data_IF_505642461659
#
_entry.id   IF_505642461659
#
_cell.length_a   1.000
_cell.length_b   1.000
_cell.length_c   1.000
_cell.angle_alpha   90.00
_cell.angle_beta   90.00
_cell.angle_gamma   90.00
#
_symmetry.space_group_name_H-M   'P 1'
#
loop_
_entity.id
_entity.type
_entity.pdbx_description
1 polymer ?
#
# COMPACT_ATOMS: atom_id res chain seq x y z
N UNK A 1 -19.38 19.55 12.27
CA UNK A 1 -18.56 18.74 12.40
C UNK A 1 -18.06 17.68 11.43
N UNK A 2 -17.23 18.13 10.57
CA UNK A 2 -16.67 17.27 9.82
C UNK A 2 -15.61 16.28 9.84
N UNK A 3 -16.36 15.15 9.89
CA UNK A 3 -15.56 13.97 10.43
C UNK A 3 -14.34 13.58 9.02
N UNK A 4 -13.73 13.85 9.60
CA UNK A 4 -12.16 13.45 8.64
C UNK A 4 -12.21 12.06 7.93
N UNK A 5 -11.98 12.13 6.92
CA UNK A 5 -12.13 10.81 6.19
C UNK A 5 -11.15 9.72 6.96
N UNK A 6 -11.70 8.51 7.16
CA UNK A 6 -11.33 7.77 7.95
C UNK A 6 -10.11 6.56 7.26
N UNK A 7 -9.78 7.20 6.03
CA UNK A 7 -8.66 6.89 4.74
C UNK A 7 -7.52 6.92 5.79
N UNK A 8 -7.24 8.28 6.21
CA UNK A 8 -5.88 8.01 7.42
C UNK A 8 -5.53 6.86 8.47
N UNK A 9 -6.68 6.32 9.06
CA UNK A 9 -6.50 5.18 10.25
C UNK A 9 -6.64 3.96 9.20
N UNK A 10 -6.55 3.76 8.26
CA UNK A 10 -6.69 2.13 7.77
C UNK A 10 -5.69 1.67 7.59
N UNK A 11 -4.33 2.30 7.37
CA UNK A 11 -3.09 1.88 7.32
C UNK A 11 -1.59 2.44 8.53
N UNK A 12 -1.45 1.85 9.12
CA UNK A 12 -0.05 2.18 9.95
C UNK A 12 1.14 1.80 9.14
N UNK A 13 1.33 2.76 8.17
CA UNK A 13 2.44 2.68 7.12
C UNK A 13 2.91 4.26 7.36
N UNK A 14 4.20 4.79 7.23
CA UNK A 14 4.52 6.26 7.01
C UNK A 14 6.13 6.05 5.86
N UNK A 15 5.69 7.18 5.71
CA UNK A 15 7.15 7.60 4.44
C UNK A 15 8.34 7.21 5.14
N UNK A 16 9.19 6.30 4.54
CA UNK A 16 10.53 5.63 5.11
C UNK A 16 10.18 4.77 5.54
N UNK A 17 9.28 4.13 6.12
CA UNK A 17 8.85 2.29 6.24
C UNK A 17 8.86 1.38 5.24
N UNK A 18 9.90 0.63 5.62
CA UNK A 18 9.85 -0.91 4.77
C UNK A 18 9.05 -1.58 4.72
N UNK A 19 8.38 -2.06 3.36
CA UNK A 19 7.10 -2.78 3.75
C UNK A 19 7.06 -4.35 2.36
N UNK A 20 6.30 -5.03 2.63
CA UNK A 20 6.10 -5.61 1.62
C UNK A 20 4.52 -5.53 1.49
N UNK A 21 4.21 -5.31 -0.04
CA UNK A 21 3.25 -5.43 -0.38
C UNK A 21 2.47 -6.48 -1.52
N UNK A 22 1.15 -6.98 -1.27
CA UNK A 22 1.09 -8.81 -1.96
C UNK A 22 -0.12 -8.47 -2.46
N UNK A 23 -0.60 -8.08 -3.84
CA UNK A 23 -1.15 -7.40 -4.82
C UNK A 23 -1.71 -8.77 -5.33
N UNK A 24 -3.45 -8.82 -4.91
CA UNK A 24 -4.49 -9.21 -5.31
C UNK A 24 -5.15 -9.40 -6.94
N UNK A 25 -4.40 -9.86 -8.43
CA UNK A 25 -5.17 -9.55 -9.44
C UNK A 25 -6.22 -10.27 -9.65
N UNK A 26 -7.37 -10.28 -8.90
CA UNK A 26 -8.75 -11.05 -9.33
C UNK A 26 -8.22 -12.65 -8.70
N UNK A 27 -9.18 -13.75 -8.76
CA UNK A 27 -9.52 -14.66 -8.64
C UNK A 27 -8.60 -15.74 -9.18
N UNK A 28 -7.88 -15.68 -10.48
CA UNK A 28 -6.88 -16.48 -10.96
C UNK A 28 -5.59 -16.16 -11.50
N UNK A 29 -5.30 -14.74 -11.02
CA UNK A 29 -3.94 -14.03 -11.24
C UNK A 29 -2.86 -14.86 -10.02
N UNK A 30 -1.65 -14.58 -10.41
CA UNK A 30 -0.91 -15.18 -9.36
C UNK A 30 -0.51 -13.79 -8.12
N UNK A 31 -0.50 -13.94 -6.98
CA UNK A 31 -0.28 -12.57 -5.86
C UNK A 31 1.35 -11.73 -6.61
N UNK A 32 1.28 -10.79 -6.88
CA UNK A 32 2.23 -10.03 -7.36
C UNK A 32 2.84 -9.51 -5.49
N UNK A 33 4.17 -9.86 -5.57
CA UNK A 33 4.31 -9.26 -3.97
C UNK A 33 5.75 -8.08 -4.49
N UNK A 34 5.30 -6.91 -3.89
CA UNK A 34 6.45 -5.79 -4.17
C UNK A 34 7.03 -5.78 -2.94
N UNK A 35 8.33 -5.36 -2.49
CA UNK A 35 9.17 -5.03 -1.54
C UNK A 35 9.79 -3.40 -1.99
N UNK A 36 9.54 -2.81 -1.25
CA UNK A 36 10.32 -1.57 -0.98
C UNK A 36 9.90 -0.15 0.44
N UNK A 37 10.62 0.76 -0.09
CA UNK A 37 10.17 1.90 1.23
C UNK A 37 9.00 2.70 0.38
N UNK A 38 8.38 3.30 1.49
CA UNK A 38 7.39 4.03 0.64
C UNK A 38 7.79 5.81 0.69
N UNK A 39 7.54 6.35 -0.21
CA UNK A 39 8.52 7.46 -0.67
C UNK A 39 7.66 8.51 -0.87
N UNK A 40 6.25 8.19 -0.90
CA UNK A 40 5.11 9.30 -1.19
C UNK A 40 4.06 8.37 -0.23
N UNK A 41 3.08 9.43 0.53
CA UNK A 41 1.90 8.59 1.11
C UNK A 41 0.74 9.50 0.91
N UNK A 42 -0.55 9.75 0.00
CA UNK A 42 -1.28 10.59 0.30
C UNK A 42 -2.97 9.49 1.06
N UNK A 43 -3.93 10.13 0.68
CA UNK A 43 -5.24 9.70 1.29
C UNK A 43 -5.82 8.98 0.56
N UNK A 44 -5.18 8.43 -0.65
CA UNK A 44 -5.45 7.69 -1.93
C UNK A 44 -4.59 6.78 -2.40
N UNK A 45 -3.32 7.24 -1.74
CA UNK A 45 -2.26 5.96 -2.73
C UNK A 45 -1.25 6.28 -1.73
N UNK A 46 -0.21 5.09 -2.09
CA UNK A 46 1.12 5.18 -1.17
C UNK A 46 2.16 4.74 -2.60
N UNK A 47 3.24 5.28 -3.00
CA UNK A 47 4.02 4.91 -3.89
C UNK A 47 5.18 4.07 -2.93
N UNK A 48 5.89 2.94 -3.35
CA UNK A 48 6.63 2.49 -2.76
C UNK A 48 8.17 2.30 -3.65
N UNK A 49 9.03 2.65 -3.62
CA UNK A 49 10.20 2.30 -4.21
C UNK A 49 11.24 1.24 -4.11
N UNK A 50 10.85 0.19 -5.08
CA UNK A 50 12.30 -0.72 -4.94
C UNK A 50 13.49 -0.48 -5.44
N UNK A 51 14.26 -1.18 -5.90
CA UNK A 51 15.75 -1.42 -6.39
C UNK A 51 15.77 -0.80 -7.35
N UNK A 52 14.73 -1.14 -8.30
CA UNK A 52 14.73 -0.98 -9.66
C UNK A 52 13.72 -0.30 -10.11
N UNK A 53 12.02 0.15 -9.10
CA UNK A 53 10.92 0.04 -9.73
C UNK A 53 10.58 1.10 -8.83
N UNK A 54 9.42 1.61 -8.95
CA UNK A 54 8.28 2.40 -8.38
C UNK A 54 7.50 2.11 -8.75
N UNK A 55 6.30 1.74 -7.70
CA UNK A 55 4.94 1.01 -7.79
C UNK A 55 4.38 2.24 -6.69
N UNK A 56 3.04 3.07 -7.67
CA UNK A 56 1.97 2.79 -6.65
C UNK A 56 0.59 2.57 -6.36
N UNK A 57 0.34 2.30 -5.08
CA UNK A 57 -0.92 1.08 -4.88
C UNK A 57 -1.79 2.30 -4.27
N UNK A 58 -3.56 2.06 -5.16
CA UNK A 58 -4.55 2.72 -4.68
C UNK A 58 -4.43 2.14 -2.82
N UNK A 59 -5.24 2.80 -1.74
CA UNK A 59 -5.39 2.56 -0.37
C UNK A 59 -6.93 1.70 -0.58
N UNK A 60 -7.66 2.36 -1.75
CA UNK A 60 -8.95 1.51 -2.07
C UNK A 60 -8.64 -0.25 -2.00
N UNK A 61 -7.77 -0.78 -2.83
CA UNK A 61 -7.71 -1.86 -2.87
C UNK A 61 -6.94 -2.69 -1.39
N UNK A 62 -6.75 -2.04 -0.85
CA UNK A 62 -6.54 -2.90 0.86
C UNK A 62 -7.63 -2.72 1.24
N UNK A 63 -8.90 -1.63 1.26
CA UNK A 63 -9.64 -1.34 1.74
C UNK A 63 -10.61 -3.07 1.49
N UNK A 64 -10.38 -3.06 0.34
CA UNK A 64 -11.36 -4.18 -0.30
C UNK A 64 -10.51 -5.39 0.01
N UNK A 65 -9.32 -5.46 0.52
CA UNK A 65 -8.59 -6.99 0.65
C UNK A 65 -8.12 -7.37 -0.42
N UNK A 66 -7.79 -6.99 -1.51
CA UNK A 66 -6.73 -7.39 -2.56
C UNK A 66 -5.42 -6.75 -2.24
N UNK A 67 -5.64 -5.91 -1.57
CA UNK A 67 -3.92 -5.74 -1.09
C UNK A 67 -3.42 -5.60 0.20
N UNK A 68 -2.49 -6.52 0.53
CA UNK A 68 -2.30 -6.80 2.04
C UNK A 68 -0.79 -5.84 1.89
N UNK A 69 -0.64 -5.49 2.84
CA UNK A 69 0.57 -4.74 3.35
C UNK A 69 0.97 -5.06 4.81
N UNK A 70 2.20 -5.27 4.93
CA UNK A 70 3.16 -5.61 5.84
C UNK A 70 4.36 -4.91 6.32
N UNK A 71 4.84 -3.99 7.10
CA UNK A 71 5.71 -3.52 7.82
C UNK A 71 7.27 -4.69 7.67
N UNK A 72 7.89 -4.34 7.42
CA UNK A 72 9.33 -5.57 7.65
C UNK A 72 10.84 -4.58 8.13
N UNK A 73 11.25 -4.70 9.01
CA UNK A 73 12.50 -4.52 9.13
C UNK A 73 13.50 -4.02 8.71
#
# INVERSE_FOLDING_TARGET
MQQKPKYEEIIDVNIGDKIVASLKQGSKKPVRNIVGRIIFKNKMFITIQGKDYKESINLINIMLGDTKIRKIS
#
